data_IF_770591828994
#
_entry.id   IF_770591828994
#
_cell.length_a   1.000
_cell.length_b   1.000
_cell.length_c   1.000
_cell.angle_alpha   90.00
_cell.angle_beta   90.00
_cell.angle_gamma   90.00
#
_symmetry.space_group_name_H-M   'P 1'
#
loop_
_entity.id
_entity.type
_entity.pdbx_description
1 polymer ?
#
# COMPACT_ATOMS: atom_id res chain seq x y z
N UNK A 1 20.65 4.36 -31.13
CA UNK A 1 20.13 4.20 -29.40
C UNK A 1 20.78 2.70 -28.92
N UNK A 2 20.02 1.43 -29.06
CA UNK A 2 21.21 0.57 -28.61
C UNK A 2 19.67 -0.89 -27.97
N UNK A 3 20.71 -1.56 -27.22
CA UNK A 3 19.64 -2.60 -26.56
C UNK A 3 20.43 -3.23 -25.30
N UNK A 4 19.79 -3.91 -24.78
CA UNK A 4 20.23 -4.74 -23.01
C UNK A 4 20.78 -6.35 -24.21
N UNK A 5 21.74 -6.59 -24.06
CA UNK A 5 21.41 -8.11 -24.49
C UNK A 5 21.39 -9.37 -23.51
N UNK A 6 21.12 -10.05 -23.82
CA UNK A 6 20.35 -11.15 -22.44
C UNK A 6 22.02 -11.47 -21.99
N UNK A 7 22.55 -11.52 -20.84
CA UNK A 7 23.40 -11.32 -19.93
C UNK A 7 23.21 -12.24 -18.18
N UNK A 8 23.85 -13.44 -18.38
CA UNK A 8 23.96 -14.40 -17.18
C UNK A 8 24.41 -13.59 -15.80
N UNK A 9 25.23 -12.87 -15.92
CA UNK A 9 25.59 -12.23 -14.42
C UNK A 9 24.60 -11.32 -14.40
N UNK A 10 23.98 -10.98 -14.99
CA UNK A 10 22.95 -9.71 -14.35
C UNK A 10 21.43 -10.67 -13.97
N UNK A 11 21.36 -11.33 -12.71
CA UNK A 11 20.33 -11.55 -12.06
C UNK A 11 20.05 -10.87 -11.09
N UNK A 12 18.85 -10.39 -10.71
CA UNK A 12 18.41 -9.84 -9.78
C UNK A 12 17.83 -11.07 -9.17
N UNK A 13 18.74 -11.10 -7.76
CA UNK A 13 17.95 -12.34 -6.61
C UNK A 13 17.14 -12.24 -6.74
N UNK A 14 16.12 -13.22 -6.61
CA UNK A 14 14.57 -13.42 -6.12
C UNK A 14 14.42 -13.84 -4.57
N UNK A 15 13.54 -13.30 -3.93
CA UNK A 15 12.94 -13.89 -2.48
C UNK A 15 11.49 -14.63 -2.71
N UNK A 16 11.18 -14.79 -2.05
CA UNK A 16 10.28 -16.12 -2.37
C UNK A 16 9.01 -15.02 -2.18
N UNK A 17 9.10 -13.70 -2.27
CA UNK A 17 7.91 -12.74 -2.18
C UNK A 17 8.43 -11.65 -2.83
N UNK A 18 9.04 -11.84 -3.86
CA UNK A 18 9.40 -10.40 -4.79
C UNK A 18 11.27 -10.31 -5.39
N UNK A 19 11.22 -9.22 -5.73
CA UNK A 19 12.63 -8.46 -5.92
C UNK A 19 12.99 -8.07 -4.94
N UNK A 20 14.61 -8.66 -5.08
CA UNK A 20 15.75 -7.68 -3.88
C UNK A 20 15.37 -6.08 -3.85
N UNK A 21 15.25 -5.22 -2.98
CA UNK A 21 15.27 -3.49 -3.42
C UNK A 21 16.84 -3.08 -3.22
N UNK A 22 16.84 -2.86 -4.40
CA UNK A 22 18.15 -1.44 -4.06
C UNK A 22 18.40 -1.34 -2.96
N UNK A 23 18.35 -0.77 -1.88
CA UNK A 23 18.60 -0.75 -0.76
C UNK A 23 18.81 -1.63 0.35
N UNK A 24 18.71 -2.64 -0.02
CA UNK A 24 18.84 -4.05 0.98
C UNK A 24 20.67 -4.12 0.88
N UNK A 25 21.27 -4.43 1.82
CA UNK A 25 22.84 -4.61 2.28
C UNK A 25 23.11 -5.44 1.40
N UNK A 26 22.38 -6.51 1.06
CA UNK A 26 23.20 -7.97 0.04
C UNK A 26 23.32 -7.38 -1.39
N UNK A 27 22.52 -6.45 -2.08
CA UNK A 27 22.48 -5.30 -3.04
C UNK A 27 23.28 -4.55 -2.95
N UNK A 28 23.50 -3.19 -2.20
CA UNK A 28 24.17 -2.56 -1.72
C UNK A 28 25.90 -2.82 -1.37
N UNK A 29 26.22 -3.92 -1.25
CA UNK A 29 27.88 -4.12 -0.74
C UNK A 29 28.13 -4.96 -2.12
N UNK A 30 27.76 -5.11 -3.51
CA UNK A 30 28.34 -6.12 -4.40
C UNK A 30 28.11 -5.18 -5.52
N UNK A 31 29.62 -5.00 -6.51
CA UNK A 31 29.96 -4.38 -7.57
C UNK A 31 28.94 -4.95 -8.50
N UNK A 32 27.06 -5.41 -8.33
CA UNK A 32 26.03 -5.44 -9.31
C UNK A 32 25.76 -4.28 -9.79
N UNK A 33 25.27 -3.34 -8.97
CA UNK A 33 24.92 -1.99 -9.61
C UNK A 33 26.37 -1.23 -10.18
N UNK A 34 27.47 -1.68 -10.22
CA UNK A 34 28.46 -1.20 -11.21
C UNK A 34 28.38 -2.10 -12.50
N UNK A 35 28.01 -3.07 -12.06
CA UNK A 35 27.81 -3.96 -13.31
C UNK A 35 26.22 -3.93 -14.44
N UNK A 36 25.10 -3.34 -13.83
CA UNK A 36 24.21 -2.94 -14.41
C UNK A 36 24.34 -1.93 -14.83
N UNK A 37 25.17 -0.46 -14.44
CA UNK A 37 25.37 0.65 -14.93
C UNK A 37 26.11 -0.03 -16.37
N UNK A 38 27.63 -0.55 -16.08
CA UNK A 38 28.25 -0.81 -17.34
C UNK A 38 27.50 -1.58 -18.63
N UNK A 39 26.55 -2.32 -18.27
CA UNK A 39 25.71 -3.04 -19.37
C UNK A 39 24.81 -2.08 -19.96
N UNK A 40 24.28 -1.42 -19.15
CA UNK A 40 23.37 -0.70 -19.87
C UNK A 40 24.51 0.77 -20.63
N UNK A 41 25.73 1.19 -19.97
CA UNK A 41 26.17 2.38 -20.86
C UNK A 41 27.11 1.53 -21.82
N UNK A 42 27.57 0.31 -21.74
CA UNK A 42 28.38 -0.56 -22.82
C UNK A 42 27.17 -0.49 -24.09
N UNK A 43 25.54 -0.95 -23.88
CA UNK A 43 24.87 -1.12 -24.58
C UNK A 43 24.07 0.03 -25.31
N UNK A 44 24.00 0.90 -24.77
CA UNK A 44 22.61 1.73 -25.33
C UNK A 44 24.02 2.61 -25.06
N UNK A 45 23.39 3.89 -25.97
CA UNK A 45 24.13 5.04 -26.49
C UNK A 45 23.12 6.16 -25.58
N UNK A 46 23.63 6.72 -24.58
CA UNK A 46 22.86 7.33 -23.03
C UNK A 46 22.27 8.81 -23.85
N UNK A 47 23.61 9.53 -24.51
CA UNK A 47 23.84 10.81 -25.59
C UNK A 47 22.83 10.98 -26.43
N UNK A 48 22.20 10.09 -26.79
CA UNK A 48 21.16 9.83 -28.07
C UNK A 48 19.90 9.45 -27.70
N UNK A 49 19.42 8.84 -26.34
CA UNK A 49 18.25 8.59 -25.81
C UNK A 49 17.73 9.65 -24.83
N UNK A 50 18.95 10.63 -24.18
CA UNK A 50 18.60 12.11 -23.91
C UNK A 50 17.99 12.68 -24.96
N UNK A 51 18.93 12.81 -26.31
CA UNK A 51 18.58 13.87 -26.91
C UNK A 51 16.99 13.44 -27.40
N UNK A 52 17.12 12.62 -28.13
CA UNK A 52 15.73 11.72 -28.24
C UNK A 52 13.95 12.51 -27.26
N UNK A 53 14.36 12.38 -26.01
CA UNK A 53 13.90 12.43 -24.96
C UNK A 53 13.40 14.41 -25.19
N UNK A 54 14.88 14.60 -25.51
CA UNK A 54 14.58 16.01 -25.31
C UNK A 54 14.16 16.59 -27.02
N UNK A 55 14.47 16.02 -27.74
CA UNK A 55 13.52 16.44 -29.16
C UNK A 55 12.22 15.87 -29.37
N UNK A 56 11.39 15.46 -28.09
CA UNK A 56 10.12 15.44 -28.02
C UNK A 56 9.32 16.37 -27.37
N UNK A 57 10.02 16.90 -26.45
CA UNK A 57 9.57 17.64 -25.55
C UNK A 57 8.37 18.64 -25.56
N UNK A 58 8.32 18.88 -26.73
CA UNK A 58 7.71 20.07 -27.15
C UNK A 58 6.19 19.74 -27.90
N UNK A 59 6.33 18.32 -28.52
CA UNK A 59 5.11 17.33 -28.83
C UNK A 59 4.45 16.59 -28.10
N UNK A 60 4.90 16.80 -26.71
CA UNK A 60 4.33 15.80 -25.60
C UNK A 60 3.14 17.11 -24.69
N UNK A 61 3.21 17.99 -25.01
CA UNK A 61 2.45 19.26 -24.84
C UNK A 61 0.95 18.64 -25.63
N UNK A 62 0.57 17.85 -25.21
CA UNK A 62 -1.15 17.57 -25.60
C UNK A 62 -1.55 15.96 -25.58
N UNK A 63 -1.79 15.50 -24.16
CA UNK A 63 -2.17 14.20 -24.04
C UNK A 63 -3.04 14.33 -22.33
N UNK A 64 -3.51 15.35 -22.24
CA UNK A 64 -4.68 14.98 -21.14
C UNK A 64 -4.49 14.02 -19.88
N UNK A 65 -3.24 13.93 -19.02
CA UNK A 65 -3.42 13.50 -18.30
C UNK A 65 -2.74 14.33 -17.35
N UNK A 66 -3.23 15.03 -16.16
CA UNK A 66 -2.57 16.18 -14.98
C UNK A 66 -2.23 17.39 -14.80
N UNK A 67 -3.30 17.97 -16.14
CA UNK A 67 -4.07 19.33 -15.75
C UNK A 67 -5.31 18.59 -15.25
N UNK A 68 -4.84 18.33 -14.01
CA UNK A 68 -5.78 18.30 -13.13
C UNK A 68 -6.31 20.53 -12.93
N UNK A 69 -6.97 20.88 -13.81
CA UNK A 69 -8.12 22.11 -13.61
C UNK A 69 -7.64 22.86 -12.37
N UNK A 70 -6.47 23.90 -11.96
CA UNK A 70 -6.51 24.19 -10.82
C UNK A 70 -7.31 24.91 -10.55
N UNK A 71 -8.46 25.24 -10.66
CA UNK A 71 -9.73 25.24 -9.26
C UNK A 71 -9.59 25.31 -8.35
N UNK A 72 -8.65 24.60 -7.53
CA UNK A 72 -8.36 24.79 -6.17
C UNK A 72 -6.69 24.78 -5.71
N UNK A 73 -6.44 25.69 -6.41
CA UNK A 73 -5.21 26.41 -5.77
C UNK A 73 -5.27 28.19 -5.39
N UNK A 74 -6.18 28.60 -5.73
CA UNK A 74 -6.79 29.89 -4.89
C UNK A 74 -7.47 29.13 -3.15
N UNK A 75 -6.66 29.59 -2.21
CA UNK A 75 -7.44 29.32 -0.79
C UNK A 75 -6.69 27.81 -0.55
N UNK A 76 -5.36 27.32 -0.36
CA UNK A 76 -4.83 26.37 1.16
C UNK A 76 -3.19 27.52 2.11
N UNK A 77 -3.16 28.24 1.57
CA UNK A 77 -2.32 29.21 2.24
C UNK A 77 -2.80 29.24 3.66
N UNK A 78 -3.83 29.19 4.38
CA UNK A 78 -4.40 29.29 6.00
C UNK A 78 -5.20 28.34 6.38
N UNK A 79 -4.90 27.31 5.79
CA UNK A 79 -5.24 26.01 7.02
C UNK A 79 -4.68 24.73 7.33
N UNK A 80 -4.65 24.44 8.45
CA UNK A 80 -3.66 23.84 8.89
C UNK A 80 -3.22 22.89 8.57
N UNK A 81 -2.32 22.07 8.52
CA UNK A 81 -1.71 20.83 7.70
C UNK A 81 -2.24 19.61 8.25
N UNK A 82 -2.92 18.92 7.44
CA UNK A 82 -3.64 17.83 8.03
C UNK A 82 -2.46 16.48 8.25
N UNK A 83 -2.01 16.19 9.40
CA UNK A 83 -0.24 15.11 9.81
C UNK A 83 -0.93 13.59 9.59
N UNK A 84 -0.90 13.28 8.41
CA UNK A 84 -0.46 11.53 8.00
C UNK A 84 0.52 11.17 8.33
N UNK A 85 0.29 10.05 9.32
CA UNK A 85 1.65 9.04 10.11
C UNK A 85 1.84 8.04 8.97
N UNK A 86 2.98 7.44 8.47
CA UNK A 86 3.24 6.63 7.23
C UNK A 86 4.46 5.65 7.92
N UNK A 87 3.77 4.34 7.85
CA UNK A 87 4.17 3.02 8.38
C UNK A 87 5.22 3.00 7.21
N UNK A 88 6.90 3.39 7.36
CA UNK A 88 7.81 2.92 6.49
C UNK A 88 9.13 2.39 6.85
N UNK A 89 9.25 1.43 6.53
CA UNK A 89 10.32 0.74 7.43
C UNK A 89 10.76 -0.64 6.31
N UNK A 90 11.53 -1.77 7.09
CA UNK A 90 11.47 -2.61 6.03
C UNK A 90 10.55 -4.37 6.28
N UNK A 91 9.21 -3.68 7.38
CA UNK A 91 8.65 -4.64 7.08
C UNK A 91 7.09 -3.69 5.91
N UNK A 92 6.92 -2.53 5.89
CA UNK A 92 6.32 -1.61 5.26
C UNK A 92 6.80 -0.91 4.32
N UNK A 93 6.98 -1.60 3.01
CA UNK A 93 7.81 -0.56 2.54
C UNK A 93 7.31 -0.59 0.81
N UNK A 94 6.05 -0.88 0.10
CA UNK A 94 5.82 -0.78 -0.76
C UNK A 94 4.84 0.26 -0.50
N UNK A 95 5.40 1.46 -1.43
CA UNK A 95 4.50 2.61 -1.83
C UNK A 95 4.71 3.69 -3.35
N UNK A 96 3.57 3.93 -3.67
CA UNK A 96 3.94 4.71 -5.13
C UNK A 96 3.73 5.61 -4.54
N UNK A 97 4.99 5.94 -5.20
CA UNK A 97 5.75 7.76 -5.24
C UNK A 97 4.73 8.23 -5.25
N UNK A 98 4.36 8.55 -6.19
CA UNK A 98 2.73 9.69 -6.91
C UNK A 98 1.87 9.38 -5.81
N UNK A 99 1.29 8.45 -5.21
CA UNK A 99 -0.01 8.81 -4.01
C UNK A 99 0.96 9.48 -2.75
N UNK A 100 2.14 9.57 -2.48
CA UNK A 100 2.51 9.31 -1.49
C UNK A 100 2.44 11.55 -1.66
N UNK A 101 3.08 11.40 -3.42
CA UNK A 101 3.06 13.56 -3.71
C UNK A 101 1.23 13.83 -3.85
N UNK A 102 1.10 12.66 -4.39
CA UNK A 102 -1.30 13.13 -4.44
C UNK A 102 -1.69 13.52 -3.20
N UNK A 103 -1.28 12.79 -2.02
CA UNK A 103 -1.60 13.20 -0.67
C UNK A 103 -0.85 14.77 -0.39
N UNK A 104 0.46 15.00 -0.42
CA UNK A 104 1.14 16.08 -0.16
C UNK A 104 0.49 17.45 -0.83
N UNK A 105 0.71 16.97 -2.21
CA UNK A 105 -0.51 18.21 -3.11
C UNK A 105 -2.20 18.51 -2.22
N UNK A 106 -2.66 17.35 -1.83
CA UNK A 106 -3.80 17.59 -1.13
C UNK A 106 -4.09 18.56 0.03
N UNK A 107 -2.56 18.66 0.63
CA UNK A 107 -2.63 19.55 1.86
C UNK A 107 -1.95 18.48 3.46
N UNK A 108 -1.55 17.50 2.86
CA UNK A 108 -1.20 16.23 3.82
C UNK A 108 0.34 16.91 4.13
N UNK A 109 0.81 16.81 5.55
CA UNK A 109 1.95 16.50 5.89
C UNK A 109 2.14 14.98 6.04
N UNK A 110 3.29 14.38 5.32
CA UNK A 110 3.46 12.78 5.72
C UNK A 110 4.91 12.68 6.57
N UNK A 111 4.13 12.39 8.04
CA UNK A 111 5.24 12.02 8.78
C UNK A 111 5.48 10.27 8.43
N UNK A 112 6.80 9.88 8.75
CA UNK A 112 7.18 8.24 8.10
C UNK A 112 7.76 7.73 9.85
N UNK A 113 7.11 6.69 9.61
CA UNK A 113 7.62 6.22 11.21
C UNK A 113 7.94 4.68 11.01
N UNK A 114 8.46 4.22 12.01
CA UNK A 114 9.04 2.93 11.96
C UNK A 114 7.95 2.02 12.74
N UNK A 115 6.86 1.23 12.19
CA UNK A 115 6.23 -0.07 13.01
C UNK A 115 7.46 -0.98 14.02
N UNK A 116 8.80 -1.04 13.14
CA UNK A 116 9.71 -2.53 13.93
C UNK A 116 10.46 -1.43 15.06
N UNK A 117 10.68 0.01 14.85
CA UNK A 117 11.64 0.59 15.87
C UNK A 117 11.02 2.00 16.64
N UNK A 118 9.97 2.65 16.21
CA UNK A 118 9.69 3.88 16.82
C UNK A 118 8.49 3.78 17.54
N UNK A 119 8.05 5.10 18.34
CA UNK A 119 7.05 5.00 19.01
C UNK A 119 5.92 5.68 17.93
N UNK A 120 4.48 5.87 18.20
CA UNK A 120 4.00 6.24 17.21
C UNK A 120 3.92 7.64 17.32
N UNK A 121 4.10 8.30 16.22
CA UNK A 121 4.01 9.74 16.18
C UNK A 121 3.15 10.78 17.45
N UNK A 122 3.26 11.77 17.86
CA UNK A 122 1.77 12.51 18.55
C UNK A 122 1.40 13.37 17.22
N UNK A 123 -0.29 13.62 17.50
CA UNK A 123 -0.87 15.05 16.83
C UNK A 123 -1.01 14.84 15.25
N UNK A 124 -1.03 13.53 15.20
CA UNK A 124 -1.66 12.65 13.84
C UNK A 124 -3.12 12.60 13.66
N UNK A 125 -3.77 13.16 12.61
CA UNK A 125 -4.81 13.40 12.44
C UNK A 125 -5.49 11.87 11.20
N UNK A 126 -4.30 11.29 10.66
CA UNK A 126 -4.72 9.99 9.63
C UNK A 126 -3.33 9.42 9.88
N UNK A 127 -3.74 7.93 9.38
CA UNK A 127 -2.71 6.67 8.92
C UNK A 127 -2.67 5.90 7.86
N UNK A 128 -1.78 5.75 7.51
CA UNK A 128 -1.61 5.35 5.80
C UNK A 128 -0.73 3.97 6.02
N UNK A 129 -0.94 2.53 6.42
CA UNK A 129 -0.07 1.29 6.34
C UNK A 129 -0.15 1.51 5.01
N UNK A 130 0.66 0.93 4.52
CA UNK A 130 0.81 0.70 3.05
C UNK A 130 1.52 -1.05 3.20
N UNK A 131 1.42 -1.43 1.76
CA UNK A 131 2.41 -2.78 2.18
C UNK A 131 3.66 -3.26 3.13
N UNK A 132 3.78 -4.67 2.73
CA UNK A 132 5.66 -4.84 2.70
C UNK A 132 5.81 -6.35 2.97
N UNK A 133 6.41 -6.57 4.40
CA UNK A 133 7.01 -8.16 4.30
C UNK A 133 6.77 -8.25 5.82
N UNK A 134 5.55 -7.74 6.09
CA UNK A 134 5.40 -8.20 8.47
C UNK A 134 5.68 -9.73 8.08
N UNK A 135 5.05 -10.49 7.25
CA UNK A 135 5.60 -12.09 8.05
C UNK A 135 7.10 -12.31 8.29
N UNK A 136 7.88 -11.23 7.53
CA UNK A 136 9.17 -11.68 7.40
C UNK A 136 9.76 -11.05 9.27
N UNK A 137 8.89 -9.99 9.36
CA UNK A 137 9.26 -9.74 10.68
C UNK A 137 8.38 -9.62 11.63
N UNK A 138 7.43 -10.68 11.54
CA UNK A 138 6.43 -10.95 12.39
C UNK A 138 6.51 -11.00 14.04
N UNK A 139 7.90 -11.89 14.58
CA UNK A 139 8.31 -11.78 15.90
C UNK A 139 8.58 -10.50 16.01
N UNK A 140 9.26 -9.29 15.73
CA UNK A 140 9.40 -7.77 16.23
C UNK A 140 8.24 -7.50 16.14
N UNK A 141 7.42 -7.39 14.84
CA UNK A 141 5.89 -6.59 15.27
C UNK A 141 5.04 -6.91 16.15
N UNK A 142 5.17 -8.16 16.32
CA UNK A 142 4.51 -8.73 16.97
C UNK A 142 4.88 -8.59 18.79
N UNK A 143 6.30 -8.61 19.28
CA UNK A 143 7.25 -8.30 20.37
C UNK A 143 6.71 -6.56 20.74
N UNK A 144 6.24 -5.32 19.87
CA UNK A 144 6.46 -4.32 19.96
C UNK A 144 5.15 -3.90 20.05
N UNK A 145 4.35 -4.17 21.42
CA UNK A 145 3.42 -4.25 22.11
C UNK A 145 2.79 -2.44 22.16
N UNK A 146 4.06 -1.92 22.66
CA UNK A 146 3.42 -0.36 22.74
C UNK A 146 3.25 -0.16 21.31
N UNK A 147 3.56 -0.36 20.20
CA UNK A 147 3.46 0.10 18.71
C UNK A 147 1.97 -0.16 18.62
N UNK A 148 1.37 -1.59 18.75
CA UNK A 148 0.18 -2.64 18.46
C UNK A 148 -1.05 -1.79 19.71
N UNK A 149 -0.51 -1.37 20.45
CA UNK A 149 -1.60 -0.88 21.38
C UNK A 149 -1.73 0.65 21.19
N UNK A 150 -0.60 1.21 20.64
CA UNK A 150 -1.04 2.82 19.92
C UNK A 150 -1.80 3.14 18.97
N UNK A 151 -1.15 2.10 17.73
CA UNK A 151 -2.12 1.79 16.63
C UNK A 151 -3.11 1.64 16.94
N UNK A 152 -3.18 0.81 17.74
CA UNK A 152 -5.31 0.03 18.47
C UNK A 152 -5.97 0.93 18.63
N UNK A 153 -5.44 1.67 19.39
CA UNK A 153 -6.31 3.17 20.23
C UNK A 153 -6.45 4.09 19.03
N UNK A 154 -5.50 4.84 18.41
CA UNK A 154 -5.62 5.28 17.07
C UNK A 154 -6.81 4.95 16.26
N UNK A 155 -7.16 3.50 15.91
CA UNK A 155 -8.36 2.87 15.05
C UNK A 155 -9.22 3.19 16.00
N UNK A 156 -9.54 2.87 16.74
CA UNK A 156 -10.66 3.17 18.10
C UNK A 156 -10.66 4.74 18.57
N UNK A 157 -9.96 5.11 17.93
CA UNK A 157 -10.88 6.82 18.25
C UNK A 157 -11.14 7.57 16.80
N UNK A 158 -11.65 6.20 16.00
CA UNK A 158 -12.49 7.02 14.87
C UNK A 158 -11.41 7.63 13.82
N UNK A 159 -10.27 7.89 14.07
CA UNK A 159 -9.28 8.71 12.83
C UNK A 159 -9.15 7.41 11.85
N UNK A 160 -9.36 7.95 10.55
CA UNK A 160 -8.91 7.68 9.45
C UNK A 160 -7.83 6.49 9.37
N UNK A 161 -8.09 5.54 8.98
CA UNK A 161 -6.71 5.17 8.90
C UNK A 161 -6.75 4.20 7.23
N UNK A 162 -5.71 4.19 6.55
CA UNK A 162 -5.89 3.41 5.29
C UNK A 162 -4.80 2.56 5.08
N UNK A 163 -4.78 1.15 5.17
CA UNK A 163 -4.00 -0.25 5.26
C UNK A 163 -4.12 -1.13 3.76
N UNK A 164 -3.03 -1.17 3.02
CA UNK A 164 -2.86 -2.10 1.91
C UNK A 164 -1.89 -3.21 1.94
N UNK A 165 -2.60 -4.54 1.94
CA UNK A 165 -2.02 -5.44 1.66
C UNK A 165 -1.19 -6.14 3.22
N UNK A 166 0.53 -5.95 3.31
CA UNK A 166 1.07 -5.86 4.48
C UNK A 166 0.27 -5.63 5.53
N UNK A 167 -0.27 -3.90 5.02
CA UNK A 167 -1.00 -2.91 6.29
C UNK A 167 -2.05 -3.96 7.18
N UNK A 168 -3.02 -4.67 5.73
CA UNK A 168 -4.12 -5.29 6.30
C UNK A 168 -3.80 -6.81 7.22
N UNK A 169 -2.89 -7.08 6.89
CA UNK A 169 -2.16 -8.42 7.90
C UNK A 169 -1.94 -7.81 9.10
N UNK A 170 -1.23 -6.68 9.00
CA UNK A 170 -0.63 -5.93 10.84
C UNK A 170 -2.25 -5.64 11.30
N UNK A 171 -2.81 -4.75 10.59
CA UNK A 171 -3.67 -4.84 11.48
C UNK A 171 -4.78 -5.64 11.99
N UNK A 172 -5.10 -7.24 11.36
CA UNK A 172 -5.45 -8.44 11.61
C UNK A 172 -4.93 -8.68 13.39
N UNK A 173 -5.89 -10.04 13.64
CA UNK A 173 -5.46 -10.39 15.25
C UNK A 173 -4.08 -10.94 15.13
N UNK A 174 -3.68 -11.39 14.11
CA UNK A 174 -2.00 -11.50 13.78
C UNK A 174 -1.56 -12.32 12.42
N UNK A 175 -0.64 -12.87 12.65
CA UNK A 175 -0.04 -13.84 11.37
C UNK A 175 -0.50 -15.35 12.01
N UNK A 176 -1.04 -16.35 12.08
CA UNK A 176 -0.17 -18.01 11.63
C UNK A 176 1.25 -17.96 11.16
N UNK A 177 2.41 -18.34 11.85
CA UNK A 177 3.47 -18.83 11.35
C UNK A 177 3.40 -20.78 10.87
N UNK A 178 4.48 -20.83 10.21
CA UNK A 178 4.83 -21.89 10.31
C UNK A 178 4.73 -22.80 11.42
N UNK A 179 5.00 -24.23 11.86
CA UNK A 179 4.92 -24.93 12.74
C UNK A 179 3.99 -24.69 14.01
N UNK A 180 2.64 -24.24 13.60
CA UNK A 180 2.06 -23.25 14.73
C UNK A 180 2.23 -22.37 15.32
N UNK A 181 3.04 -21.69 14.76
CA UNK A 181 3.73 -20.36 15.29
C UNK A 181 2.79 -19.17 15.84
N UNK A 182 2.37 -18.10 16.27
CA UNK A 182 1.85 -17.37 16.42
C UNK A 182 2.22 -16.22 16.90
N UNK A 183 1.71 -15.18 15.90
CA UNK A 183 1.97 -13.61 16.13
C UNK A 183 1.33 -13.16 16.43
N UNK A 184 0.77 -12.64 17.48
CA UNK A 184 -0.36 -11.35 17.74
C UNK A 184 -0.06 -9.80 17.06
N UNK A 185 -0.93 -9.44 16.11
CA UNK A 185 -0.51 -7.92 15.53
C UNK A 185 -1.72 -7.19 16.59
N UNK A 186 -2.01 -5.85 15.64
CA UNK A 186 -2.71 -5.15 16.30
C UNK A 186 -4.53 -5.44 16.75
N UNK A 187 -5.14 -6.40 16.36
CA UNK A 187 -5.69 -6.43 16.39
C UNK A 187 -7.44 -6.36 16.05
N UNK A 188 -7.09 -4.99 15.00
CA UNK A 188 -8.87 -4.65 14.64
C UNK A 188 -8.94 -5.18 13.63
N UNK A 189 -8.69 -6.04 12.72
CA UNK A 189 -9.35 -6.66 12.16
C UNK A 189 -10.31 -7.79 12.43
N UNK A 190 -11.16 -8.55 12.36
CA UNK A 190 -11.33 -9.64 13.32
C UNK A 190 -11.03 -11.48 12.76
N UNK A 191 -9.96 -11.28 11.92
CA UNK A 191 -9.77 -12.24 11.28
C UNK A 191 -8.08 -12.35 11.63
N UNK A 192 -6.99 -13.52 11.30
CA UNK A 192 -5.76 -14.01 11.36
C UNK A 192 -5.46 -14.32 9.83
N UNK A 193 -3.90 -13.97 9.77
CA UNK A 193 -3.86 -14.25 8.23
C UNK A 193 -2.46 -15.29 8.20
N UNK A 194 -2.42 -16.17 7.11
CA UNK A 194 -0.94 -17.21 6.94
C UNK A 194 -0.88 -17.20 5.62
N UNK A 195 0.22 -17.43 5.97
CA UNK A 195 1.19 -17.34 4.28
C UNK A 195 0.69 -18.11 3.43
N UNK A 196 0.23 -18.23 2.34
CA UNK A 196 0.06 -19.30 1.08
C UNK A 196 1.03 -19.79 0.52
N UNK A 197 0.99 -20.94 -0.05
CA UNK A 197 1.63 -21.09 -1.54
C UNK A 197 1.30 -20.74 -2.93
N UNK A 198 0.33 -20.13 -3.10
CA UNK A 198 -0.43 -19.41 -4.25
C UNK A 198 0.06 -18.01 -4.57
N UNK A 199 0.36 -17.25 -5.27
CA UNK A 199 0.10 -15.71 -5.74
C UNK A 199 -1.25 -15.40 -5.76
N UNK A 200 -1.21 -14.28 -5.69
CA UNK A 200 -2.61 -13.21 -5.80
C UNK A 200 -2.24 -12.66 -6.25
N UNK A 201 -2.30 -12.38 -8.10
CA UNK A 201 -1.51 -11.48 -8.99
C UNK A 201 -2.71 -10.89 -9.66
N UNK A 202 -2.77 -10.04 -9.69
CA UNK A 202 -3.45 -9.08 -11.15
C UNK A 202 -4.06 -7.51 -10.87
N UNK A 203 -4.36 -6.92 -11.90
CA UNK A 203 -4.81 -5.32 -12.19
C UNK A 203 -6.12 -5.88 -11.10
N UNK A 204 -6.61 -4.49 -10.82
CA UNK A 204 -8.00 -4.37 -9.94
C UNK A 204 -8.58 -3.14 -10.25
N UNK A 205 -9.91 -2.93 -10.77
CA UNK A 205 -10.79 -1.93 -10.61
C UNK A 205 -11.39 -2.23 -9.40
N UNK A 206 -11.38 -0.88 -8.52
CA UNK A 206 -12.23 -0.90 -7.45
C UNK A 206 -13.37 0.26 -7.11
N UNK A 207 -14.66 -0.23 -7.16
CA UNK A 207 -15.29 0.74 -6.80
C UNK A 207 -16.23 0.81 -5.71
N UNK A 208 -15.92 1.52 -4.51
CA UNK A 208 -16.57 1.84 -3.43
C UNK A 208 -18.20 1.80 -3.17
N UNK A 209 -18.39 1.21 -2.72
CA UNK A 209 -19.81 0.66 -2.51
C UNK A 209 -20.52 1.01 -0.65
N UNK A 210 -19.73 1.56 -0.05
CA UNK A 210 -20.17 1.65 1.66
C UNK A 210 -19.62 2.99 1.99
N UNK A 211 -20.05 3.33 2.98
CA UNK A 211 -20.05 5.05 3.65
C UNK A 211 -18.81 5.47 4.17
N UNK A 212 -17.31 4.38 3.34
CA UNK A 212 -16.28 5.41 4.09
C UNK A 212 -15.99 6.94 3.07
N UNK A 213 -15.99 7.70 4.47
CA UNK A 213 -15.56 9.60 4.23
C UNK A 213 -14.73 9.53 3.50
N UNK A 214 -13.34 8.74 3.46
CA UNK A 214 -12.11 9.20 3.02
C UNK A 214 -11.80 8.28 1.26
N UNK A 215 -13.54 7.76 0.81
CA UNK A 215 -12.80 7.13 -0.63
C UNK A 215 -13.86 8.18 -1.45
N UNK A 216 -13.43 8.18 -2.89
CA UNK A 216 -13.98 9.26 -3.99
C UNK A 216 -15.87 8.50 -3.69
N UNK A 217 -16.77 9.57 -3.50
CA UNK A 217 -17.85 9.04 -3.83
C UNK A 217 -18.64 8.73 -5.45
N UNK A 218 -17.82 8.88 -6.36
CA UNK A 218 -18.02 8.61 -7.70
C UNK A 218 -16.42 8.07 -8.12
N UNK A 219 -16.17 7.52 -9.31
CA UNK A 219 -15.26 7.04 -10.54
C UNK A 219 -15.16 5.76 -9.70
N UNK A 220 -14.23 5.06 -10.67
CA UNK A 220 -13.66 3.46 -9.81
C UNK A 220 -12.03 4.03 -9.94
N UNK A 221 -11.25 3.71 -8.85
CA UNK A 221 -9.43 3.43 -8.82
C UNK A 221 -9.28 2.49 -8.96
N UNK A 222 -8.20 2.33 -10.13
CA UNK A 222 -7.37 1.01 -10.34
C UNK A 222 -6.23 0.62 -8.91
N UNK A 223 -5.87 -0.45 -9.40
CA UNK A 223 -4.66 -0.75 -8.51
C UNK A 223 -4.32 -2.46 -8.59
N UNK A 224 -3.56 -2.98 -8.19
CA UNK A 224 -3.06 -4.53 -8.36
C UNK A 224 -3.67 -4.77 -7.08
N UNK A 225 -3.01 -6.63 -6.84
CA UNK A 225 -2.95 -7.39 -6.09
C UNK A 225 -1.88 -8.01 -6.33
N UNK A 226 -0.76 -8.23 -5.53
CA UNK A 226 -0.14 -9.07 -5.51
C UNK A 226 0.59 -9.95 -4.06
N UNK A 227 0.12 -10.57 -3.43
CA UNK A 227 0.48 -11.13 -2.20
C UNK A 227 0.47 -12.95 -2.32
N UNK A 228 0.94 -13.73 -0.97
CA UNK A 228 0.49 -15.07 -1.18
C UNK A 228 -0.14 -15.27 0.17
N UNK A 229 -0.85 -14.10 1.11
CA UNK A 229 -1.29 -14.65 2.18
C UNK A 229 -3.06 -14.92 1.92
N UNK A 230 -3.29 -15.85 2.98
CA UNK A 230 -4.69 -16.15 2.95
C UNK A 230 -5.34 -15.62 4.42
N UNK A 231 -6.71 -15.52 4.28
CA UNK A 231 -7.68 -15.03 5.63
C UNK A 231 -8.12 -16.12 6.24
N UNK A 232 -7.43 -16.12 7.46
CA UNK A 232 -8.08 -17.30 8.44
C UNK A 232 -8.49 -17.18 9.61
N UNK A 233 -9.25 -18.28 10.23
CA UNK A 233 -9.53 -17.96 11.55
C UNK A 233 -8.20 -18.62 12.42
N UNK A 234 -8.80 -18.39 13.62
CA UNK A 234 -8.03 -19.01 15.01
C UNK A 234 -7.47 -20.06 14.73
N UNK A 235 -7.98 -20.94 14.16
CA UNK A 235 -7.57 -22.56 14.02
C UNK A 235 -6.58 -22.66 12.79
N UNK A 236 -6.78 -21.86 12.05
CA UNK A 236 -5.97 -21.56 10.20
C UNK A 236 -6.86 -22.02 9.20
N UNK A 237 -8.28 -22.53 9.89
CA UNK A 237 -9.16 -22.54 8.57
C UNK A 237 -9.52 -21.40 7.43
N UNK A 238 -9.19 -21.20 6.52
CA UNK A 238 -9.27 -20.42 5.48
C UNK A 238 -10.92 -19.65 5.65
N UNK A 239 -10.88 -18.53 5.49
CA UNK A 239 -11.99 -17.80 5.86
C UNK A 239 -12.81 -17.19 4.49
N UNK A 240 -13.58 -17.52 4.01
CA UNK A 240 -14.29 -17.00 2.68
C UNK A 240 -15.30 -16.04 3.11
N UNK A 241 -14.83 -14.71 3.46
CA UNK A 241 -14.92 -13.71 3.42
C UNK A 241 -15.94 -12.96 3.13
N UNK A 242 -17.02 -12.97 2.48
CA UNK A 242 -17.90 -12.75 1.57
C UNK A 242 -19.12 -11.63 2.08
N UNK A 243 -19.52 -10.71 1.31
CA UNK A 243 -20.17 -9.58 1.89
C UNK A 243 -21.82 -10.29 2.58
N UNK A 244 -21.62 -11.70 1.54
CA UNK A 244 -22.86 -12.67 2.05
C UNK A 244 -22.89 -13.55 3.49
N UNK A 245 -21.70 -13.68 4.05
CA UNK A 245 -21.34 -14.13 4.75
C UNK A 245 -22.20 -13.68 6.19
N UNK A 246 -22.80 -15.23 6.81
CA UNK A 246 -23.92 -14.41 8.23
C UNK A 246 -22.97 -14.31 9.50
N UNK A 247 -21.82 -14.06 9.19
CA UNK A 247 -20.80 -13.64 10.32
C UNK A 247 -20.77 -12.42 10.77
N UNK A 248 -21.42 -11.44 9.93
CA UNK A 248 -21.73 -10.04 10.02
C UNK A 248 -21.89 -9.59 11.15
N UNK A 249 -22.49 -10.03 12.38
CA UNK A 249 -23.08 -9.48 13.24
C UNK A 249 -22.70 -10.48 15.22
N UNK A 250 -21.52 -10.36 14.93
CA UNK A 250 -21.23 -11.82 16.66
C UNK A 250 -20.21 -11.12 17.05
N UNK A 251 -18.86 -9.73 16.53
CA UNK A 251 -18.02 -9.25 16.54
C UNK A 251 -18.08 -7.69 16.18
N UNK A 252 -18.80 -6.79 16.51
CA UNK A 252 -18.40 -5.24 15.85
C UNK A 252 -18.25 -5.30 14.74
N UNK A 253 -19.20 -4.95 14.03
CA UNK A 253 -19.41 -4.76 12.64
C UNK A 253 -18.27 -4.71 11.98
N UNK A 254 -17.41 -5.88 10.92
CA UNK A 254 -16.47 -5.32 9.70
C UNK A 254 -17.34 -5.55 8.77
N UNK A 255 -17.07 -4.19 7.72
CA UNK A 255 -17.70 -4.18 6.47
C UNK A 255 -17.35 -4.25 5.48
N UNK A 256 -17.48 -4.38 4.32
CA UNK A 256 -17.06 -4.74 2.95
C UNK A 256 -17.51 -3.63 1.81
N UNK A 257 -16.49 -2.56 1.83
CA UNK A 257 -16.86 -1.70 0.75
C UNK A 257 -16.01 -1.69 -0.40
N UNK A 258 -15.61 -3.06 -0.83
CA UNK A 258 -15.19 -2.18 -1.86
C UNK A 258 -15.26 -3.50 -3.24
N UNK A 259 -16.27 -3.70 -4.09
CA UNK A 259 -16.44 -3.88 -4.98
C UNK A 259 -15.07 -4.05 -6.21
N UNK A 260 -14.43 -5.23 -6.43
CA UNK A 260 -13.37 -5.35 -7.15
C UNK A 260 -13.52 -5.86 -8.73
N UNK A 261 -13.26 -5.69 -9.96
CA UNK A 261 -13.21 -5.79 -11.30
C UNK A 261 -11.92 -6.34 -11.67
N UNK A 262 -11.92 -7.51 -11.87
CA UNK A 262 -10.62 -8.25 -12.46
C UNK A 262 -11.13 -8.55 -13.65
N UNK A 263 -9.83 -9.31 -14.22
CA UNK A 263 -9.85 -9.86 -15.75
C UNK A 263 -10.60 -10.80 -16.01
N UNK A 264 -11.43 -10.98 -16.76
CA UNK A 264 -12.75 -11.47 -17.71
C UNK A 264 -13.64 -10.98 -16.71
N UNK A 265 -13.80 -10.14 -16.40
CA UNK A 265 -15.41 -9.71 -15.55
C UNK A 265 -15.79 -10.07 -14.75
N UNK A 266 -14.44 -10.85 -13.94
CA UNK A 266 -14.62 -11.62 -12.77
C UNK A 266 -14.56 -10.27 -11.16
N UNK A 267 -16.03 -10.46 -11.12
CA UNK A 267 -16.51 -9.93 -10.17
C UNK A 267 -15.64 -10.52 -8.48
N UNK A 268 -15.09 -9.62 -7.78
CA UNK A 268 -15.59 -9.93 -6.05
C UNK A 268 -14.99 -9.14 -5.16
N UNK A 269 -15.20 -8.98 -3.75
CA UNK A 269 -15.51 -8.26 -2.79
C UNK A 269 -14.39 -7.92 -1.78
N UNK A 270 -13.92 -7.06 -1.08
CA UNK A 270 -12.86 -6.89 -0.09
C UNK A 270 -13.10 -5.28 0.61
N UNK A 271 -12.49 -4.47 0.88
CA UNK A 271 -12.62 -3.33 1.38
C UNK A 271 -12.95 -3.55 2.76
N UNK A 272 -11.96 -4.59 3.74
CA UNK A 272 -12.21 -4.33 5.16
C UNK A 272 -12.50 -3.55 5.97
N UNK A 273 -13.37 -2.68 6.49
CA UNK A 273 -13.60 -1.53 7.25
C UNK A 273 -14.02 -2.32 8.57
N UNK A 274 -13.58 -1.45 9.48
CA UNK A 274 -13.93 -1.77 10.98
C UNK A 274 -13.76 -0.05 11.87
N UNK A 275 -14.49 0.49 12.39
CA UNK A 275 -14.71 1.88 12.53
C UNK A 275 -14.06 2.96 11.34
N UNK A 276 -13.51 4.09 11.55
CA UNK A 276 -12.64 4.40 10.06
C UNK A 276 -11.55 4.16 9.70
N UNK A 277 -11.30 2.54 9.71
CA UNK A 277 -10.06 2.07 9.13
C UNK A 277 -11.03 1.36 7.72
N UNK A 278 -10.10 1.57 6.82
CA UNK A 278 -10.30 0.79 5.47
C UNK A 278 -9.04 0.10 5.23
N UNK A 279 -9.05 -1.20 5.08
CA UNK A 279 -8.20 -2.44 4.41
C UNK A 279 -8.38 -2.87 3.37
N UNK A 280 -7.37 -3.27 2.52
CA UNK A 280 -7.47 -3.82 1.40
C UNK A 280 -6.06 -4.49 0.94
N UNK A 281 -5.96 -6.14 0.51
CA UNK A 281 -5.02 -6.99 -0.40
C UNK A 281 -4.40 -5.55 -1.55
N UNK A 282 -5.80 -4.73 -1.80
CA UNK A 282 -5.24 -4.12 -3.86
C UNK A 282 -4.25 -2.98 -2.84
N UNK A 283 -3.64 -2.61 -3.54
CA UNK A 283 -2.73 -1.27 -3.63
C UNK A 283 -3.11 -0.34 -4.95
N UNK A 284 -3.77 0.40 -4.71
CA UNK A 284 -4.20 1.10 -5.07
C UNK A 284 -3.27 2.80 -6.11
N UNK A 285 -3.81 2.55 -6.89
CA UNK A 285 -2.77 3.61 -7.61
C UNK A 285 -3.22 5.11 -7.91
N UNK A 286 -3.03 5.74 -6.74
CA UNK A 286 -4.17 7.43 -6.79
C UNK A 286 -4.19 8.11 -7.93
N UNK A 287 -2.85 8.09 -8.32
CA UNK A 287 -3.29 8.65 -9.73
C UNK A 287 -4.03 8.17 -11.29
N UNK A 288 -4.61 7.14 -10.99
CA UNK A 288 -5.77 6.59 -11.62
C UNK A 288 -6.70 7.02 -11.29
N UNK A 289 -7.02 8.06 -10.13
CA UNK A 289 -8.23 8.61 -9.51
C UNK A 289 -7.60 9.28 -8.65
N UNK A 290 -7.02 10.79 -8.57
CA UNK A 290 -6.45 11.66 -7.56
C UNK A 290 -7.22 12.43 -6.79
N UNK A 291 -9.19 12.34 -6.88
CA UNK A 291 -9.68 12.47 -6.02
C UNK A 291 -9.71 11.80 -4.49
N UNK A 292 -9.14 10.62 -4.93
CA UNK A 292 -8.88 9.76 -4.08
C UNK A 292 -7.95 9.98 -2.50
N UNK A 293 -7.07 10.82 -3.18
CA UNK A 293 -6.13 11.72 -2.41
C UNK A 293 -6.73 12.30 -1.14
N UNK A 294 -7.10 13.36 -2.72
CA UNK A 294 -7.99 14.65 -1.93
C UNK A 294 -9.16 14.39 -0.82
N UNK A 295 -9.76 13.15 -0.92
CA UNK A 295 -11.08 12.94 -0.08
C UNK A 295 -10.44 12.36 1.13
N UNK A 296 -9.27 11.50 1.23
CA UNK A 296 -8.54 10.88 2.29
C UNK A 296 -8.29 12.50 3.16
N UNK A 297 -7.34 13.31 2.28
CA UNK A 297 -6.67 13.98 3.16
C UNK A 297 -8.04 15.42 4.24
N UNK A 298 -9.20 15.00 3.14
CA UNK A 298 -10.07 15.92 3.96
C UNK A 298 -10.89 14.90 4.67
N UNK A 299 -10.91 13.75 5.06
CA UNK A 299 -11.69 12.94 5.80
C UNK A 299 -11.00 13.01 7.18
N UNK A 300 -9.36 13.44 6.94
CA UNK A 300 -8.88 13.19 7.91
C UNK A 300 -8.27 14.59 8.58
N UNK A 301 -9.10 15.32 8.33
CA UNK A 301 -9.23 17.12 8.60
C UNK A 301 -10.25 17.06 10.52
N UNK A 302 -9.70 17.76 11.22
CA UNK A 302 -10.27 17.71 12.64
C UNK A 302 -11.75 18.42 12.68
#
# INVERSE_FOLDING_TARGET
VGGIPRSKPVRIPERHLGLWRATEEELAETDYLDSLAKLVTDNLDLAELVNIANSRSDQLVASSHLEMKTGAQQCLSHSPKVRIGIAQDQAFCFYYGVNLSLLEQAGAELIPFSPLKDALPENLDGLYIGGGYPELHSKQLSGNKEMRDAIANFCRSGRPVYAECGGLMYLSQGLLGAEQQRYPFVGILPFWTTMGQRVKLGYRQVDMVGPYGGFPKQGAIRGHRFHYSDIVDAQGNLLEITPTSPERSRRGQLEFNYKLQGWKNHQTWEGYQVYNVLASYVHLHFGSNPTFAQQFVKCCRP
#
